data_IF_666062730838
#
_entry.id   IF_666062730838
#
_cell.length_a   1.000
_cell.length_b   1.000
_cell.length_c   1.000
_cell.angle_alpha   90.00
_cell.angle_beta   90.00
_cell.angle_gamma   90.00
#
_symmetry.space_group_name_H-M   'P 1'
#
loop_
_entity.id
_entity.type
_entity.pdbx_description
1 polymer ?
#
# COMPACT_ATOMS: atom_id res chain seq x y z
N UNK A 1 55.65 -16.01 10.01
CA UNK A 1 53.95 -15.35 9.95
C UNK A 1 53.54 -16.09 8.74
N UNK A 2 53.06 -17.09 9.43
CA UNK A 2 51.83 -18.45 8.63
C UNK A 2 50.41 -17.43 8.06
N UNK A 3 50.13 -17.38 7.21
CA UNK A 3 48.94 -16.76 6.52
C UNK A 3 48.56 -18.15 6.91
N UNK A 4 47.13 -17.99 7.54
CA UNK A 4 46.07 -18.93 7.56
C UNK A 4 45.36 -18.77 6.71
N UNK A 5 45.10 -19.49 5.42
CA UNK A 5 43.91 -19.61 4.26
C UNK A 5 42.54 -20.20 5.10
N UNK A 6 41.68 -19.62 5.52
CA UNK A 6 40.59 -19.73 5.69
C UNK A 6 39.58 -20.69 4.84
N UNK A 7 39.77 -21.93 4.45
CA UNK A 7 39.22 -22.50 3.47
C UNK A 7 37.30 -22.40 4.06
N UNK A 8 36.92 -21.01 2.95
CA UNK A 8 35.21 -21.06 2.64
C UNK A 8 34.60 -22.04 2.40
N UNK A 9 34.76 -23.28 2.31
CA UNK A 9 34.26 -24.47 1.72
C UNK A 9 32.74 -24.48 2.38
N UNK A 10 31.81 -23.76 2.02
CA UNK A 10 30.27 -23.78 2.23
C UNK A 10 29.63 -23.93 0.73
N UNK A 11 29.06 -25.32 0.61
CA UNK A 11 28.42 -25.49 -0.60
C UNK A 11 27.38 -24.60 -1.24
N UNK A 12 27.89 -23.85 -2.25
CA UNK A 12 27.22 -23.09 -3.23
C UNK A 12 25.99 -23.93 -4.17
N UNK A 13 25.17 -24.55 -3.49
CA UNK A 13 23.90 -24.68 -4.40
C UNK A 13 23.43 -23.47 -4.31
N UNK A 14 23.30 -22.97 -5.32
CA UNK A 14 22.22 -22.40 -6.42
C UNK A 14 20.76 -22.38 -5.70
N UNK A 15 20.39 -21.50 -5.38
CA UNK A 15 19.18 -21.96 -4.80
C UNK A 15 17.94 -21.96 -5.72
N UNK A 16 17.97 -21.25 -6.98
CA UNK A 16 17.46 -22.01 -8.08
C UNK A 16 17.49 -23.78 -8.57
N UNK A 17 18.88 -23.93 -8.20
CA UNK A 17 19.04 -25.73 -8.66
C UNK A 17 18.09 -26.21 -7.59
N UNK A 18 17.51 -26.19 -6.30
CA UNK A 18 17.26 -26.32 -5.20
C UNK A 18 15.39 -26.05 -5.73
N UNK A 19 14.99 -25.38 -6.07
CA UNK A 19 13.70 -24.90 -6.72
C UNK A 19 13.00 -26.02 -7.51
N UNK A 20 14.06 -25.98 -9.00
CA UNK A 20 13.31 -26.92 -10.07
C UNK A 20 13.54 -28.76 -9.30
N UNK A 21 14.10 -28.95 -8.51
CA UNK A 21 13.83 -30.03 -8.07
C UNK A 21 12.71 -30.04 -7.03
N UNK A 22 12.18 -28.72 -5.83
CA UNK A 22 10.93 -28.98 -5.45
C UNK A 22 9.67 -29.02 -6.49
N UNK A 23 9.77 -28.47 -7.35
CA UNK A 23 8.64 -28.27 -8.22
C UNK A 23 8.40 -29.75 -9.01
N UNK A 24 9.19 -30.62 -8.44
CA UNK A 24 8.57 -32.47 -9.16
C UNK A 24 8.13 -33.37 -8.36
N UNK A 25 7.74 -33.25 -7.07
CA UNK A 25 7.14 -34.45 -6.25
C UNK A 25 7.00 -33.85 -5.28
N UNK A 26 5.69 -34.76 -4.71
CA UNK A 26 4.87 -34.81 -3.34
C UNK A 26 5.76 -34.45 -1.81
N UNK A 27 5.39 -33.47 -1.51
CA UNK A 27 4.69 -32.77 0.59
C UNK A 27 6.66 -32.92 0.79
N UNK A 28 7.10 -34.01 0.52
CA UNK A 28 8.86 -33.61 1.39
C UNK A 28 9.37 -32.72 0.87
N UNK A 29 9.37 -32.50 -0.44
CA UNK A 29 10.40 -31.52 -1.32
C UNK A 29 9.60 -30.44 -0.49
N UNK A 30 8.32 -29.64 -0.27
CA UNK A 30 8.16 -29.04 0.60
C UNK A 30 8.01 -28.01 1.36
N UNK A 31 7.95 -29.10 2.37
CA UNK A 31 8.53 -28.81 4.09
C UNK A 31 10.00 -28.96 4.27
N UNK A 32 11.04 -29.38 3.06
CA UNK A 32 12.39 -28.64 3.22
C UNK A 32 12.37 -28.14 2.29
N UNK A 33 11.42 -26.89 1.49
CA UNK A 33 12.08 -26.01 0.65
C UNK A 33 11.71 -24.71 1.78
N UNK A 34 10.49 -25.53 2.70
CA UNK A 34 10.09 -24.03 2.88
C UNK A 34 11.27 -24.07 4.73
N UNK A 35 11.82 -24.97 5.10
CA UNK A 35 12.70 -24.84 6.16
C UNK A 35 14.17 -24.29 5.23
N UNK A 36 14.44 -24.42 3.67
CA UNK A 36 15.42 -23.53 3.65
C UNK A 36 15.10 -22.13 3.33
N UNK A 37 13.92 -21.88 2.83
CA UNK A 37 13.76 -20.76 2.67
C UNK A 37 13.58 -19.72 3.73
N UNK A 38 13.20 -20.77 5.17
CA UNK A 38 13.21 -20.35 6.38
C UNK A 38 15.00 -19.29 6.73
N UNK A 39 15.73 -20.82 6.72
CA UNK A 39 17.12 -20.50 6.49
C UNK A 39 17.82 -19.26 5.87
N UNK A 40 17.22 -18.76 4.44
CA UNK A 40 17.55 -18.17 3.74
C UNK A 40 17.15 -16.71 4.06
N UNK A 41 15.95 -16.45 4.30
CA UNK A 41 15.60 -15.14 5.40
C UNK A 41 16.06 -15.25 6.32
N UNK A 42 16.58 -15.91 7.61
CA UNK A 42 17.05 -15.86 8.54
C UNK A 42 18.17 -15.03 8.40
N UNK A 43 19.38 -15.66 7.17
CA UNK A 43 20.36 -15.24 6.95
C UNK A 43 20.25 -13.84 6.91
N UNK A 44 19.31 -13.56 5.84
CA UNK A 44 19.37 -12.58 5.29
C UNK A 44 19.11 -11.10 6.02
N UNK A 45 17.82 -11.57 7.55
CA UNK A 45 17.65 -10.42 8.30
C UNK A 45 18.52 -10.60 9.25
N UNK A 46 19.30 -11.49 9.41
CA UNK A 46 20.52 -11.65 10.63
C UNK A 46 21.91 -10.40 10.23
N UNK A 47 21.80 -10.28 8.74
CA UNK A 47 22.32 -8.98 8.15
C UNK A 47 21.93 -7.38 8.10
N UNK A 48 20.73 -7.87 8.26
CA UNK A 48 20.17 -5.90 8.47
C UNK A 48 19.76 -5.78 9.98
N UNK A 49 19.60 -6.80 11.02
CA UNK A 49 19.10 -6.61 12.73
C UNK A 49 20.29 -6.67 13.40
N UNK A 50 20.85 -6.14 13.82
CA UNK A 50 21.74 -6.76 14.78
C UNK A 50 21.42 -7.65 15.57
N UNK A 51 22.41 -8.92 15.74
CA UNK A 51 22.44 -10.16 16.51
C UNK A 51 22.19 -9.41 18.15
N UNK A 52 20.80 -10.10 18.82
CA UNK A 52 20.60 -10.05 20.05
C UNK A 52 19.59 -8.68 20.41
N UNK A 53 19.46 -7.61 19.43
CA UNK A 53 18.63 -6.58 19.33
C UNK A 53 17.55 -7.09 19.19
N UNK A 54 16.02 -6.64 20.60
CA UNK A 54 14.64 -7.02 20.17
C UNK A 54 14.46 -5.55 19.55
N UNK A 55 13.62 -5.97 17.82
CA UNK A 55 13.40 -4.52 17.43
C UNK A 55 12.17 -3.93 17.78
N UNK A 56 12.37 -3.04 18.06
CA UNK A 56 11.48 -1.95 19.31
C UNK A 56 10.14 -0.86 17.75
N UNK A 57 9.16 -1.45 18.24
CA UNK A 57 8.03 -0.48 17.93
C UNK A 57 7.94 0.70 18.31
N UNK A 58 8.17 1.74 17.74
CA UNK A 58 7.80 3.01 18.26
C UNK A 58 6.72 3.62 17.65
N UNK A 59 5.11 3.79 18.51
CA UNK A 59 3.82 4.46 18.13
C UNK A 59 3.87 5.67 18.52
N UNK A 60 3.50 6.93 17.96
CA UNK A 60 3.35 8.20 18.27
C UNK A 60 2.30 8.11 17.40
N UNK A 61 0.76 9.42 18.25
CA UNK A 61 -0.10 10.08 17.19
C UNK A 61 0.07 11.56 16.95
N UNK A 62 1.64 11.79 17.10
CA UNK A 62 1.47 12.90 16.07
C UNK A 62 3.28 12.87 15.60
N UNK A 63 3.41 13.52 14.65
CA UNK A 63 5.08 13.36 14.19
C UNK A 63 5.53 14.35 14.45
N UNK A 64 5.44 15.33 15.04
CA UNK A 64 6.05 16.33 16.10
C UNK A 64 6.43 16.11 17.33
N UNK A 65 5.56 14.59 18.16
CA UNK A 65 6.02 13.87 19.48
C UNK A 65 7.37 13.15 19.13
N UNK A 66 7.85 12.97 17.89
CA UNK A 66 8.72 11.70 17.72
C UNK A 66 10.18 12.57 18.73
N UNK A 67 11.03 11.44 18.99
CA UNK A 67 12.08 11.45 19.78
C UNK A 67 13.12 12.04 19.05
N UNK A 68 14.19 12.70 19.56
CA UNK A 68 14.98 13.59 18.49
C UNK A 68 15.84 12.76 17.79
N UNK A 69 16.69 11.52 18.88
CA UNK A 69 17.32 10.49 17.72
C UNK A 69 16.64 10.33 16.67
N UNK A 70 15.04 9.61 16.69
CA UNK A 70 14.42 9.08 15.61
C UNK A 70 14.31 10.24 14.39
N UNK A 71 14.14 11.57 14.83
CA UNK A 71 13.65 12.88 13.73
C UNK A 71 15.39 12.88 13.14
N UNK A 72 16.50 12.48 13.95
CA UNK A 72 17.59 12.36 12.95
C UNK A 72 18.39 10.97 12.15
N UNK A 73 17.62 9.94 12.78
CA UNK A 73 17.81 8.91 11.65
C UNK A 73 16.72 8.80 10.70
N UNK A 74 15.66 9.29 10.85
CA UNK A 74 14.60 8.95 9.86
C UNK A 74 14.23 10.14 9.17
N UNK A 75 15.30 10.76 9.18
CA UNK A 75 15.27 12.82 8.16
C UNK A 75 14.81 12.38 7.06
N UNK A 76 15.07 11.41 6.51
CA UNK A 76 14.10 10.93 4.83
C UNK A 76 12.86 10.80 4.98
N UNK A 77 12.33 9.70 5.44
CA UNK A 77 11.20 9.26 5.77
C UNK A 77 10.27 10.35 5.99
N UNK A 78 10.81 11.34 7.16
CA UNK A 78 9.41 12.61 7.92
C UNK A 78 9.46 13.48 7.10
N UNK A 79 10.81 13.83 6.13
CA UNK A 79 10.87 14.64 5.24
C UNK A 79 10.04 14.06 3.75
N UNK A 80 9.72 12.80 3.43
CA UNK A 80 8.55 12.75 2.47
C UNK A 80 7.55 12.39 3.33
N UNK A 81 7.09 12.28 4.57
CA UNK A 81 5.51 12.32 5.13
C UNK A 81 4.91 13.34 5.01
N UNK A 82 5.93 14.55 5.72
CA UNK A 82 5.40 16.03 5.35
C UNK A 82 5.41 16.33 4.20
N UNK A 83 6.34 15.97 2.92
CA UNK A 83 5.79 16.39 1.16
C UNK A 83 4.61 15.98 1.40
N UNK A 84 3.97 14.69 1.33
CA UNK A 84 2.82 14.23 1.13
C UNK A 84 1.92 14.73 2.02
N UNK A 85 1.78 15.26 3.51
CA UNK A 85 1.03 15.70 4.02
C UNK A 85 0.53 17.89 3.02
N UNK A 86 1.67 17.96 2.87
CA UNK A 86 1.41 19.48 2.55
C UNK A 86 0.67 19.47 1.20
N UNK A 87 0.97 18.45 0.26
CA UNK A 87 0.05 18.18 -0.96
C UNK A 87 -1.26 18.13 -0.76
N UNK A 88 -1.79 17.48 0.01
CA UNK A 88 -3.16 17.68 0.20
C UNK A 88 -3.71 18.64 0.90
N UNK A 89 -3.13 19.44 2.11
CA UNK A 89 -3.24 20.81 2.69
C UNK A 89 -3.18 21.89 1.92
N UNK A 90 -2.44 21.65 0.93
CA UNK A 90 -2.88 22.91 0.08
C UNK A 90 -3.65 23.84 0.06
N UNK A 91 -3.50 25.23 -0.06
CA UNK A 91 -4.33 26.06 -0.30
C UNK A 91 -5.29 26.18 -1.46
N UNK A 92 -4.73 25.49 -2.36
CA UNK A 92 -5.87 24.98 -3.73
C UNK A 92 -5.38 23.46 -3.61
N UNK A 93 -6.21 22.83 -3.99
CA UNK A 93 -6.44 21.39 -4.54
C UNK A 93 -6.58 21.37 -5.79
N UNK A 94 -5.73 20.63 -6.35
CA UNK A 94 -5.38 20.23 -7.58
C UNK A 94 -6.59 19.42 -8.41
N UNK A 95 -6.87 19.64 -9.11
CA UNK A 95 -8.17 18.90 -10.08
C UNK A 95 -7.67 18.74 -11.56
N UNK A 96 -7.46 17.43 -12.76
CA UNK A 96 -7.55 17.83 -14.24
C UNK A 96 -8.79 18.54 -14.30
N UNK A 97 -8.43 19.37 -15.18
CA UNK A 97 -9.13 20.15 -16.28
C UNK A 97 -10.67 19.23 -17.32
N UNK A 98 -10.46 18.06 -17.19
CA UNK A 98 -11.31 17.22 -17.95
C UNK A 98 -12.05 16.87 -17.11
N UNK A 99 -12.03 17.06 -15.77
CA UNK A 99 -13.30 16.75 -14.61
C UNK A 99 -14.27 17.73 -14.71
N UNK A 100 -13.89 18.64 -15.54
CA UNK A 100 -14.99 19.93 -15.82
C UNK A 100 -15.93 19.45 -16.84
N UNK A 101 -17.26 20.13 -16.97
CA UNK A 101 -18.30 19.72 -17.91
C UNK A 101 -17.58 20.25 -19.32
N UNK A 102 -18.12 19.67 -20.36
CA UNK A 102 -17.53 20.22 -21.78
C UNK A 102 -19.01 20.03 -22.44
N UNK A 103 -19.23 20.42 -23.54
CA UNK A 103 -20.54 20.74 -24.14
C UNK A 103 -20.98 19.49 -25.19
N UNK A 104 -19.98 18.41 -24.95
CA UNK A 104 -19.74 17.07 -25.44
C UNK A 104 -20.57 15.63 -24.39
N UNK A 105 -20.64 15.89 -22.94
CA UNK A 105 -20.73 14.92 -22.22
C UNK A 105 -21.72 15.23 -21.71
N UNK A 106 -22.51 14.18 -21.18
CA UNK A 106 -24.13 14.01 -20.57
C UNK A 106 -23.66 13.25 -19.46
N UNK A 107 -23.53 11.89 -18.78
CA UNK A 107 -23.74 11.43 -17.80
C UNK A 107 -22.76 11.82 -16.43
N UNK A 108 -21.14 11.62 -16.65
CA UNK A 108 -20.56 11.50 -15.15
C UNK A 108 -19.87 12.96 -14.63
N UNK A 109 -18.99 13.78 -15.83
CA UNK A 109 -19.17 15.33 -15.27
C UNK A 109 -20.24 16.06 -15.10
N UNK A 110 -21.31 15.68 -15.64
CA UNK A 110 -21.85 16.58 -14.88
C UNK A 110 -22.86 16.42 -13.40
N UNK A 111 -22.53 15.24 -12.82
CA UNK A 111 -22.61 14.67 -11.82
C UNK A 111 -21.78 15.92 -10.83
N UNK A 112 -20.28 15.85 -10.96
CA UNK A 112 -19.57 16.24 -10.33
C UNK A 112 -19.40 17.85 -10.06
N UNK A 113 -20.11 18.36 -11.33
CA UNK A 113 -20.31 19.80 -11.52
C UNK A 113 -20.62 20.97 -10.24
N UNK A 114 -22.19 20.57 -9.69
CA UNK A 114 -22.29 21.18 -9.05
C UNK A 114 -21.47 21.56 -7.61
N UNK A 115 -20.50 20.51 -7.32
CA UNK A 115 -19.59 20.02 -6.54
C UNK A 115 -18.20 21.34 -6.82
N UNK A 116 -18.22 20.84 -8.05
CA UNK A 116 -17.04 22.06 -8.36
C UNK A 116 -16.84 23.38 -8.41
N UNK A 117 -18.76 23.75 -8.94
CA UNK A 117 -18.87 24.79 -8.50
C UNK A 117 -18.96 26.05 -7.69
N UNK A 118 -19.45 24.91 -6.29
CA UNK A 118 -19.21 25.54 -5.08
C UNK A 118 -17.76 25.77 -4.24
N UNK A 119 -16.99 25.11 -5.23
CA UNK A 119 -15.51 24.45 -4.57
C UNK A 119 -14.69 25.43 -5.15
N UNK A 120 -15.27 26.87 -6.13
CA UNK A 120 -15.05 27.53 -6.59
C UNK A 120 -13.75 28.61 -5.94
N UNK A 121 -12.84 28.78 -6.87
CA UNK A 121 -11.57 29.51 -5.72
C UNK A 121 -11.05 28.71 -4.74
N UNK A 122 -11.12 27.50 -4.50
CA UNK A 122 -10.41 26.32 -3.76
C UNK A 122 -9.83 25.41 -4.64
N UNK A 123 -10.38 25.15 -5.64
CA UNK A 123 -9.65 24.10 -6.68
C UNK A 123 -8.19 24.94 -7.62
N UNK A 124 -7.62 24.59 -7.80
CA UNK A 124 -6.33 24.91 -9.18
C UNK A 124 -6.86 23.59 -10.35
N UNK A 125 -7.21 24.01 -11.33
CA UNK A 125 -7.21 23.38 -12.83
C UNK A 125 -6.10 22.80 -13.12
N UNK A 126 -6.08 21.88 -13.48
CA UNK A 126 -4.33 21.24 -14.61
C UNK A 126 -4.48 20.74 -15.17
N UNK A 127 -3.88 21.13 -16.48
CA UNK A 127 -4.53 20.51 -18.38
C UNK A 127 -4.00 18.85 -18.13
N UNK A 128 -4.20 18.36 -19.06
CA UNK A 128 -3.96 16.85 -19.03
C UNK A 128 -2.58 16.69 -19.32
N UNK A 129 -1.78 17.38 -20.05
CA UNK A 129 -0.20 16.89 -20.29
C UNK A 129 0.33 17.14 -18.94
N UNK A 130 -0.32 18.14 -17.93
CA UNK A 130 0.51 18.28 -16.77
C UNK A 130 -0.13 17.06 -15.95
N UNK A 131 -1.11 16.41 -15.90
CA UNK A 131 -1.69 15.40 -15.29
C UNK A 131 -0.94 14.31 -16.18
N UNK A 132 -0.41 13.67 -17.07
CA UNK A 132 0.60 13.01 -17.86
C UNK A 132 1.80 13.44 -16.92
N UNK A 133 2.37 14.39 -17.08
CA UNK A 133 3.54 14.63 -16.61
C UNK A 133 3.72 14.49 -15.18
N UNK A 134 2.48 15.02 -14.69
CA UNK A 134 2.68 14.15 -12.82
C UNK A 134 2.64 12.57 -12.48
N UNK A 135 2.04 11.77 -13.69
CA UNK A 135 2.03 10.31 -13.61
C UNK A 135 3.59 9.84 -13.87
N UNK A 136 4.19 10.62 -15.17
CA UNK A 136 5.46 10.00 -15.42
C UNK A 136 6.32 10.29 -13.88
N UNK A 137 6.31 11.37 -13.55
CA UNK A 137 7.56 11.88 -12.43
C UNK A 137 7.26 11.34 -11.33
N UNK A 138 8.41 10.53 -11.34
CA UNK A 138 8.39 9.34 -9.93
C UNK A 138 8.45 10.01 -8.65
N UNK A 139 9.20 11.28 -8.92
CA UNK A 139 9.54 12.15 -7.19
C UNK A 139 8.17 13.28 -6.94
N UNK A 140 7.04 13.52 -7.81
CA UNK A 140 6.10 14.00 -7.51
C UNK A 140 5.13 13.00 -6.64
N UNK A 141 4.58 14.06 -5.73
CA UNK A 141 4.00 13.67 -3.98
C UNK A 141 2.15 13.99 -4.08
N UNK A 142 1.67 14.10 -5.01
CA UNK A 142 0.14 14.65 -4.89
C UNK A 142 -0.49 13.37 -5.54
N UNK A 143 -2.33 13.78 -6.06
CA UNK A 143 -2.78 12.92 -6.15
C UNK A 143 -2.34 12.51 -7.51
N UNK A 144 -2.51 11.25 -8.07
CA UNK A 144 -2.22 10.71 -9.57
C UNK A 144 -3.66 10.33 -9.87
N UNK A 145 -4.01 11.39 -10.62
CA UNK A 145 -5.12 11.31 -11.89
C UNK A 145 -5.22 9.96 -13.00
N UNK A 146 -4.50 9.18 -13.16
CA UNK A 146 -4.32 8.10 -13.90
C UNK A 146 -3.95 6.79 -13.64
N UNK A 147 -4.06 6.61 -12.50
CA UNK A 147 -3.67 5.07 -11.74
C UNK A 147 -5.00 4.28 -11.82
N UNK A 148 -5.96 4.47 -12.41
CA UNK A 148 -7.18 4.04 -12.69
C UNK A 148 -6.75 2.51 -13.39
N UNK A 149 -8.56 2.14 -13.29
CA UNK A 149 -8.75 0.52 -14.02
C UNK A 149 -8.27 0.10 -15.36
N UNK A 150 -7.48 1.41 -16.04
CA UNK A 150 -7.26 0.66 -17.47
C UNK A 150 -6.04 0.13 -18.12
N UNK A 151 -5.99 -0.47 -18.54
CA UNK A 151 -4.41 -1.27 -19.00
C UNK A 151 -3.21 -0.34 -19.28
N UNK A 152 -2.27 -0.11 -18.45
CA UNK A 152 -0.69 0.70 -18.59
C UNK A 152 -0.64 0.91 -20.27
N UNK A 153 -0.35 0.14 -20.76
CA UNK A 153 -0.78 -0.28 -22.29
C UNK A 153 -1.48 1.32 -23.00
N UNK A 154 -2.24 1.76 -22.58
CA UNK A 154 -3.01 3.24 -22.98
C UNK A 154 -2.41 3.90 -23.03
N UNK A 155 -1.43 4.37 -21.34
CA UNK A 155 -0.76 5.48 -20.91
C UNK A 155 -0.05 5.54 -21.79
N UNK A 156 1.02 4.34 -21.64
CA UNK A 156 1.65 4.41 -22.98
C UNK A 156 1.67 5.06 -24.44
N UNK A 157 0.50 5.22 -24.43
CA UNK A 157 0.69 5.63 -25.94
C UNK A 157 -0.57 6.80 -25.85
N UNK A 158 -0.46 7.92 -25.02
CA UNK A 158 -1.27 8.92 -24.11
C UNK A 158 -0.94 9.74 -25.49
N UNK A 159 0.38 10.20 -25.94
CA UNK A 159 0.02 11.28 -27.07
C UNK A 159 -0.32 11.03 -28.61
N UNK A 160 -0.90 9.89 -28.32
CA UNK A 160 -1.88 9.25 -30.25
C UNK A 160 -2.55 8.94 -29.55
N UNK A 161 -3.24 9.04 -28.58
CA UNK A 161 -4.43 9.02 -28.15
C UNK A 161 -5.50 10.25 -27.67
N UNK A 162 -7.01 9.68 -28.69
CA UNK A 162 -7.89 11.31 -28.66
C UNK A 162 -8.40 11.78 -27.74
N UNK A 163 -8.17 13.25 -27.64
CA UNK A 163 -8.61 13.90 -26.64
C UNK A 163 -9.96 13.28 -25.63
N UNK A 164 -10.77 12.62 -26.42
CA UNK A 164 -12.00 12.42 -25.77
C UNK A 164 -11.41 10.81 -25.23
N UNK A 165 -10.33 10.29 -26.06
CA UNK A 165 -10.09 8.78 -24.93
C UNK A 165 -9.25 9.45 -23.56
N UNK A 166 -8.59 10.28 -23.64
CA UNK A 166 -7.81 10.57 -22.74
C UNK A 166 -8.77 11.49 -21.11
N UNK A 167 -9.62 12.31 -21.90
CA UNK A 167 -10.64 12.46 -20.67
C UNK A 167 -11.67 11.55 -20.37
N UNK A 168 -11.77 10.22 -21.12
CA UNK A 168 -12.24 9.44 -20.20
C UNK A 168 -11.58 8.03 -19.28
N UNK A 169 -10.16 8.78 -20.08
CA UNK A 169 -9.09 8.20 -18.56
C UNK A 169 -8.70 8.59 -17.19
N UNK A 170 -9.37 10.19 -17.32
CA UNK A 170 -8.98 10.92 -16.46
C UNK A 170 -10.34 10.78 -15.70
N UNK A 171 -11.12 10.11 -16.21
CA UNK A 171 -12.41 10.32 -15.57
C UNK A 171 -13.19 9.11 -14.77
N UNK A 172 -12.31 8.00 -15.29
CA UNK A 172 -12.67 6.46 -14.85
C UNK A 172 -12.21 6.60 -12.89
N UNK A 173 -12.05 7.52 -12.16
CA UNK A 173 -11.72 6.97 -10.83
C UNK A 173 -13.04 7.86 -10.36
N UNK A 174 -13.85 8.91 -11.00
CA UNK A 174 -14.94 10.23 -10.80
C UNK A 174 -15.98 9.32 -10.47
N UNK A 175 -16.82 8.24 -10.54
CA UNK A 175 -17.38 7.48 -8.94
C UNK A 175 -17.27 7.22 -8.14
N UNK A 176 -15.84 7.01 -8.02
CA UNK A 176 -15.34 6.60 -6.27
C UNK A 176 -15.65 8.30 -5.54
N UNK A 177 -14.78 9.08 -6.48
CA UNK A 177 -14.55 10.19 -6.07
C UNK A 177 -15.93 11.21 -5.22
N UNK A 178 -17.09 10.87 -6.47
CA UNK A 178 -17.92 11.49 -5.99
C UNK A 178 -19.00 10.65 -5.00
N UNK A 179 -18.89 9.30 -4.93
CA UNK A 179 -19.74 8.42 -3.55
C UNK A 179 -18.65 9.26 -2.07
N UNK A 180 -17.36 8.84 -2.30
CA UNK A 180 -16.34 9.92 -1.19
C UNK A 180 -17.49 11.37 -0.84
N UNK A 181 -17.32 12.09 -1.86
CA UNK A 181 -17.55 13.56 -1.92
C UNK A 181 -18.98 13.57 -1.23
N UNK A 182 -20.21 12.79 -1.27
CA UNK A 182 -21.57 12.33 -1.41
C UNK A 182 -21.89 11.74 -0.05
N UNK A 183 -20.66 11.41 0.75
CA UNK A 183 -20.52 10.63 2.18
C UNK A 183 -22.00 11.18 2.90
N UNK A 184 -22.44 10.53 3.52
CA UNK A 184 -23.50 10.69 4.40
C UNK A 184 -23.42 10.60 6.16
N UNK A 185 -22.21 10.15 6.36
CA UNK A 185 -21.91 9.61 7.54
C UNK A 185 -22.15 8.28 7.96
N UNK A 186 -22.84 7.22 7.41
CA UNK A 186 -23.26 6.28 8.01
C UNK A 186 -21.76 4.93 7.83
N UNK A 187 -21.36 4.16 8.90
CA UNK A 187 -20.38 3.39 8.55
C UNK A 187 -20.32 2.38 7.61
N UNK A 188 -21.12 1.71 7.37
CA UNK A 188 -21.50 0.78 5.99
C UNK A 188 -21.01 1.62 4.86
N UNK A 189 -21.40 3.07 4.65
CA UNK A 189 -20.82 3.98 3.54
C UNK A 189 -19.40 3.99 3.39
N UNK A 190 -19.16 4.71 4.64
CA UNK A 190 -17.81 4.64 5.08
C UNK A 190 -16.45 3.34 4.47
N UNK A 191 -16.99 2.38 4.90
CA UNK A 191 -16.50 0.75 4.88
C UNK A 191 -16.36 0.84 3.02
N UNK A 192 -17.03 1.54 2.34
CA UNK A 192 -17.51 1.17 1.30
C UNK A 192 -16.51 2.08 -0.01
N UNK A 193 -16.81 3.30 0.48
CA UNK A 193 -16.23 4.84 0.17
C UNK A 193 -14.36 4.82 0.10
N UNK A 194 -14.18 4.40 1.43
CA UNK A 194 -12.45 4.83 1.60
C UNK A 194 -11.87 3.70 0.63
N UNK A 195 -12.34 2.41 1.35
CA UNK A 195 -11.42 1.29 0.02
C UNK A 195 -12.01 1.55 -1.07
N UNK A 196 -12.80 1.68 -1.91
CA UNK A 196 -13.16 2.17 -2.98
C UNK A 196 -12.43 2.94 -3.80
N UNK A 197 -11.66 3.86 -3.48
CA UNK A 197 -11.14 5.16 -3.97
C UNK A 197 -10.03 4.59 -4.21
N UNK A 198 -9.44 3.84 -3.23
CA UNK A 198 -7.91 3.29 -3.76
C UNK A 198 -7.83 2.06 -4.30
N UNK A 199 -9.04 0.76 -4.67
CA UNK A 199 -9.26 0.58 -5.41
C UNK A 199 -8.80 0.20 -6.88
N UNK A 200 -8.76 1.06 -7.53
CA UNK A 200 -8.58 1.30 -8.50
C UNK A 200 -7.40 1.85 -8.99
N UNK A 201 -6.28 0.52 -9.10
CA UNK A 201 -4.51 0.50 -9.76
C UNK A 201 -4.48 -0.78 -10.30
N UNK A 202 -3.82 -0.74 -11.37
CA UNK A 202 -3.22 -2.01 -11.92
C UNK A 202 -2.47 -2.69 -11.21
N UNK A 203 -2.02 -2.27 -10.15
CA UNK A 203 -0.49 -3.27 -9.69
C UNK A 203 -0.81 -3.27 -8.16
N UNK A 204 -2.19 -3.18 -7.82
CA UNK A 204 -2.64 -3.60 -6.45
C UNK A 204 -3.96 -4.44 -6.69
N UNK A 205 -4.40 -4.87 -5.44
CA UNK A 205 -5.33 -5.71 -5.56
C UNK A 205 -6.06 -5.37 -3.99
N UNK A 206 -7.12 -4.58 -3.53
CA UNK A 206 -7.86 -4.51 -2.64
C UNK A 206 -8.35 -5.43 -1.79
N UNK A 207 -8.16 -6.01 -0.43
CA UNK A 207 -8.49 -7.46 0.49
C UNK A 207 -9.00 -6.81 1.18
N UNK A 208 -10.73 -7.22 1.51
CA UNK A 208 -11.88 -6.95 2.57
C UNK A 208 -12.31 -7.91 3.09
N UNK A 209 -12.40 -8.79 4.56
CA UNK A 209 -11.20 -8.13 4.93
C UNK A 209 -9.88 -9.61 4.55
N UNK A 210 -8.41 -8.45 5.23
CA UNK A 210 -7.28 -9.28 4.83
C UNK A 210 -6.98 -10.67 5.52
N UNK A 211 -6.41 -11.28 4.82
CA UNK A 211 -5.89 -12.52 6.06
C UNK A 211 -4.04 -12.93 5.63
N UNK A 212 -3.80 -12.83 6.78
CA UNK A 212 -2.16 -12.81 6.92
C UNK A 212 -1.62 -14.22 6.65
N UNK A 213 -0.96 -14.35 6.19
CA UNK A 213 0.15 -15.81 6.27
C UNK A 213 1.23 -15.62 5.65
N UNK A 214 2.24 -14.88 7.28
CA UNK A 214 3.74 -14.99 6.89
C UNK A 214 4.08 -15.99 7.53
N UNK A 215 4.88 -16.32 6.74
CA UNK A 215 5.70 -17.42 7.70
C UNK A 215 7.04 -17.20 8.77
N UNK A 216 7.59 -18.06 9.34
CA UNK A 216 9.34 -17.24 10.33
C UNK A 216 9.91 -17.09 9.22
N UNK A 217 11.12 -16.39 9.52
CA UNK A 217 11.21 -15.61 10.49
C UNK A 217 10.12 -13.85 10.76
N UNK A 218 9.34 -14.13 9.34
CA UNK A 218 8.45 -12.90 9.26
C UNK A 218 7.31 -12.88 9.78
N UNK A 219 6.66 -14.41 10.45
CA UNK A 219 5.50 -14.63 10.98
C UNK A 219 5.43 -13.62 12.16
N UNK A 220 4.10 -12.38 12.22
CA UNK A 220 3.99 -11.96 13.48
C UNK A 220 2.63 -12.20 13.73
N UNK A 221 1.98 -11.82 14.89
CA UNK A 221 0.74 -12.22 15.12
C UNK A 221 -0.07 -11.39 14.30
N UNK A 222 -1.19 -11.88 13.63
CA UNK A 222 -2.17 -11.06 13.19
C UNK A 222 -2.94 -10.32 13.68
N UNK A 223 -3.07 -9.64 13.44
CA UNK A 223 -4.20 -8.48 14.32
C UNK A 223 -5.86 -8.75 14.20
N UNK A 224 -6.25 -9.17 15.45
CA UNK A 224 -7.93 -9.47 15.70
C UNK A 224 -8.98 -8.93 14.99
N UNK A 225 -8.93 -9.66 13.53
CA UNK A 225 -10.19 -8.81 12.82
C UNK A 225 -10.40 -7.22 12.36
N UNK A 226 -9.00 -6.67 12.98
CA UNK A 226 -9.43 -5.28 13.00
C UNK A 226 -8.69 -4.23 12.29
N UNK A 227 -8.13 -4.82 11.40
CA UNK A 227 -7.99 -4.78 9.68
C UNK A 227 -9.26 -4.71 9.06
N UNK A 228 -9.52 -3.78 8.21
CA UNK A 228 -10.42 -3.42 7.67
C UNK A 228 -10.34 -3.80 5.84
N UNK A 229 -9.36 -3.49 5.55
CA UNK A 229 -8.59 -3.58 4.30
C UNK A 229 -7.07 -3.24 3.56
N UNK A 230 -6.79 -4.16 2.99
CA UNK A 230 -5.17 -4.04 2.41
C UNK A 230 -5.19 -3.27 0.63
N UNK A 231 -4.30 -3.04 0.31
CA UNK A 231 -4.30 -3.06 -0.59
C UNK A 231 -2.67 -3.53 -0.77
N UNK A 232 -2.83 -4.68 -1.08
CA UNK A 232 -1.68 -5.36 -2.01
C UNK A 232 -1.29 -5.62 -3.04
N UNK A 233 0.35 -5.92 -2.92
CA UNK A 233 0.95 -5.88 -4.12
C UNK A 233 0.28 -6.80 -4.80
N UNK A 234 0.01 -6.59 -6.27
CA UNK A 234 -0.73 -7.93 -7.60
C UNK A 234 0.90 -8.41 -8.04
N UNK A 235 1.02 -9.30 -7.68
CA UNK A 235 2.66 -10.40 -8.50
C UNK A 235 2.80 -9.75 -9.56
N UNK A 236 3.92 -10.12 -10.23
CA UNK A 236 4.43 -9.71 -11.46
C UNK A 236 3.46 -10.36 -12.36
N UNK A 237 3.92 -11.95 -12.45
CA UNK A 237 2.68 -12.55 -13.36
C UNK A 237 2.05 -12.61 -13.88
N UNK A 238 1.33 -11.56 -13.23
CA UNK A 238 -0.32 -11.79 -13.72
C UNK A 238 -0.53 -10.61 -14.48
N UNK A 239 0.24 -9.91 -15.24
CA UNK A 239 0.03 -8.61 -16.23
C UNK A 239 -0.71 -8.56 -17.48
N UNK A 240 -0.70 -10.21 -17.66
CA UNK A 240 -1.55 -10.82 -19.01
C UNK A 240 -3.33 -10.51 -18.90
N UNK A 241 -3.19 -9.98 -17.40
CA UNK A 241 -5.01 -9.80 -17.20
C UNK A 241 -5.44 -9.10 -16.06
N UNK A 242 -6.41 -8.12 -17.12
CA UNK A 242 -6.61 -6.86 -16.24
C UNK A 242 -7.83 -6.53 -15.12
N UNK A 243 -8.34 -8.03 -15.18
CA UNK A 243 -8.90 -8.75 -14.24
C UNK A 243 -8.15 -9.48 -12.92
N UNK A 244 -8.56 -8.99 -11.69
CA UNK A 244 -8.56 -10.08 -10.54
C UNK A 244 -9.25 -11.46 -10.65
N UNK A 245 -8.53 -12.58 -11.15
CA UNK A 245 -8.82 -13.46 -10.67
C UNK A 245 -9.78 -14.51 -8.94
N UNK A 246 -10.53 -15.21 -9.21
CA UNK A 246 -10.98 -15.62 -7.93
C UNK A 246 -9.97 -15.92 -7.20
N UNK A 247 -8.79 -16.37 -7.51
CA UNK A 247 -7.20 -16.71 -6.80
C UNK A 247 -6.97 -15.55 -5.91
N UNK A 248 -6.56 -14.33 -7.09
CA UNK A 248 -6.27 -13.30 -6.42
C UNK A 248 -6.69 -12.38 -5.34
N UNK A 249 -8.25 -13.31 -4.88
CA UNK A 249 -9.10 -12.26 -3.89
C UNK A 249 -9.31 -13.28 -2.63
N UNK A 250 -8.99 -14.68 -3.16
CA UNK A 250 -8.57 -15.10 -1.75
C UNK A 250 -7.54 -15.55 -1.20
N UNK A 251 -5.99 -15.17 -2.35
CA UNK A 251 -4.92 -14.95 -1.82
C UNK A 251 -4.70 -14.10 -0.64
N UNK A 252 -4.09 -14.69 0.52
CA UNK A 252 -3.42 -14.00 1.69
C UNK A 252 -2.26 -13.14 1.43
N UNK A 253 -2.29 -12.40 2.33
CA UNK A 253 -0.76 -11.09 1.98
C UNK A 253 -0.10 -11.70 2.79
N UNK A 254 1.04 -11.81 2.19
CA UNK A 254 2.59 -12.60 2.27
C UNK A 254 3.37 -12.18 1.80
N UNK A 255 4.66 -12.71 1.99
CA UNK A 255 6.11 -12.07 1.40
C UNK A 255 5.51 -11.82 -0.66
N UNK A 256 5.15 -12.63 -0.89
CA UNK A 256 5.04 -12.46 -2.39
C UNK A 256 3.68 -11.28 -2.54
N UNK A 257 2.84 -11.41 -1.52
CA UNK A 257 2.06 -9.92 -1.73
C UNK A 257 1.41 -9.31 -0.66
N UNK A 258 2.63 -8.46 -0.09
CA UNK A 258 3.36 -7.71 0.89
C UNK A 258 1.92 -6.20 0.86
N UNK A 259 1.37 -6.30 1.84
CA UNK A 259 0.85 -4.95 1.91
C UNK A 259 1.50 -3.45 1.45
N UNK A 260 0.85 -2.76 0.32
CA UNK A 260 1.15 -1.75 0.22
C UNK A 260 0.68 -0.27 0.85
N UNK A 261 -0.58 -1.00 1.41
CA UNK A 261 -1.23 0.49 2.65
C UNK A 261 -2.47 -0.63 2.94
N UNK A 262 -2.55 -0.40 4.54
CA UNK A 262 -3.56 -0.73 5.30
C UNK A 262 -4.97 0.18 5.84
N UNK A 263 -5.84 -0.48 6.03
CA UNK A 263 -6.58 0.43 6.31
C UNK A 263 -7.25 -0.09 7.79
N UNK A 264 -8.04 0.75 8.61
CA UNK A 264 -8.66 -0.15 9.69
C UNK A 264 -9.33 1.10 10.23
N UNK A 265 -10.00 0.41 11.59
CA UNK A 265 -11.38 1.61 11.95
C UNK A 265 -10.43 2.59 13.11
N UNK A 266 -11.24 3.63 13.20
CA UNK A 266 -10.56 4.47 14.23
C UNK A 266 -11.40 4.63 15.40
N UNK A 267 -11.40 4.67 16.69
CA UNK A 267 -12.04 5.13 17.69
C UNK A 267 -13.39 5.64 17.68
N UNK A 268 -14.03 6.49 16.85
CA UNK A 268 -14.86 7.40 16.76
C UNK A 268 -16.24 6.47 16.53
N UNK A 269 -16.78 6.11 17.26
CA UNK A 269 -18.23 5.28 16.73
C UNK A 269 -19.00 6.22 15.82
N UNK A 270 -19.80 5.06 14.89
CA UNK A 270 -20.87 6.13 14.03
C UNK A 270 -21.90 6.07 14.58
N UNK A 271 -22.81 6.88 14.71
CA UNK A 271 -23.87 7.08 15.41
C UNK A 271 -25.02 6.72 14.45
N UNK A 272 -24.93 5.51 13.88
CA UNK A 272 -26.15 5.47 12.54
C UNK A 272 -27.39 6.06 13.45
N UNK A 273 -28.20 6.20 12.38
CA UNK A 273 -29.93 6.70 13.25
C UNK A 273 -31.02 5.38 12.28
N UNK A 274 -30.10 4.71 11.22
CA UNK A 274 -31.20 4.01 10.11
C UNK A 274 -31.19 2.95 10.24
N UNK A 275 -29.89 1.90 10.36
CA UNK A 275 -30.00 0.98 10.64
C UNK A 275 -29.28 0.11 11.54
N UNK A 276 -29.83 -1.14 12.44
CA UNK A 276 -28.66 -1.89 13.03
C UNK A 276 -27.52 -2.67 12.13
N UNK A 277 -26.62 -1.93 12.09
CA UNK A 277 -25.48 -2.77 11.20
C UNK A 277 -24.59 -3.12 12.26
N UNK A 278 -24.25 -4.30 11.81
CA UNK A 278 -23.02 -5.09 12.41
C UNK A 278 -21.82 -4.94 11.02
N UNK A 279 -20.90 -4.20 11.65
CA UNK A 279 -19.63 -4.33 10.82
C UNK A 279 -18.81 -6.26 11.08
N UNK A 280 -17.96 -5.76 9.92
CA UNK A 280 -17.26 -7.34 10.33
C UNK A 280 -16.29 -7.24 10.98
N UNK A 281 -15.65 -5.59 11.17
CA UNK A 281 -14.61 -5.28 11.76
C UNK A 281 -14.78 -4.79 13.19
N UNK A 282 -13.65 -5.11 14.10
CA UNK A 282 -14.06 -5.20 15.22
C UNK A 282 -13.57 -3.17 15.51
N UNK A 283 -14.24 -2.50 15.80
CA UNK A 283 -13.95 -1.15 15.99
C UNK A 283 -12.89 -1.21 17.60
N UNK A 284 -12.08 -0.31 17.45
CA UNK A 284 -10.96 -0.10 18.78
C UNK A 284 -11.49 0.95 19.61
N UNK A 285 -11.35 0.56 20.63
CA UNK A 285 -11.32 1.83 21.81
C UNK A 285 -10.59 3.18 21.73
N UNK A 286 -9.58 3.02 21.23
CA UNK A 286 -8.51 3.87 21.53
C UNK A 286 -7.82 4.38 20.22
N UNK A 287 -7.43 5.51 19.62
CA UNK A 287 -6.50 5.40 18.57
C UNK A 287 -5.55 4.39 18.47
N UNK A 288 -4.59 4.86 19.69
CA UNK A 288 -3.41 3.42 20.26
C UNK A 288 -3.20 1.91 20.12
N UNK A 289 -4.59 1.52 20.08
CA UNK A 289 -4.97 0.14 20.02
C UNK A 289 -4.65 0.40 18.47
N UNK A 290 -5.52 1.01 17.80
CA UNK A 290 -5.75 1.23 16.23
C UNK A 290 -4.58 1.41 15.59
N UNK A 291 -3.61 1.75 15.91
CA UNK A 291 -2.05 2.22 15.49
C UNK A 291 -1.31 0.98 15.85
N UNK A 292 -1.40 -0.07 17.00
CA UNK A 292 -0.63 -0.96 17.28
C UNK A 292 -1.55 -2.21 16.40
N UNK A 293 -2.90 -1.92 15.78
CA UNK A 293 -3.67 -2.78 14.56
C UNK A 293 -2.72 -2.76 13.50
N UNK A 294 -2.71 -1.48 13.22
CA UNK A 294 -1.82 -0.69 11.66
C UNK A 294 -0.44 -1.58 12.29
N UNK A 295 0.52 -1.37 13.16
CA UNK A 295 1.86 -1.44 13.44
C UNK A 295 2.06 -3.24 12.81
N UNK A 296 1.05 -4.06 13.78
CA UNK A 296 1.15 -5.57 13.72
C UNK A 296 0.85 -6.50 11.99
N UNK A 297 -0.06 -5.36 11.34
CA UNK A 297 -0.44 -5.69 9.66
C UNK A 297 0.42 -5.13 8.57
N UNK A 298 1.49 -3.78 9.44
CA UNK A 298 2.16 -3.51 8.39
C UNK A 298 3.57 -4.19 8.81
N UNK A 299 4.29 -4.41 9.76
CA UNK A 299 5.43 -5.27 9.99
C UNK A 299 5.79 -6.05 8.59
N UNK A 300 5.53 -7.28 8.97
CA UNK A 300 5.72 -8.74 8.11
C UNK A 300 5.71 -7.90 6.39
N UNK A 301 5.17 -6.72 6.10
CA UNK A 301 5.19 -6.62 4.80
C UNK A 301 6.15 -5.05 4.24
N UNK A 302 6.15 -4.40 5.72
CA UNK A 302 7.17 -3.50 5.37
C UNK A 302 8.58 -4.05 4.96
N UNK A 303 8.94 -5.48 5.97
CA UNK A 303 10.01 -6.48 6.27
C UNK A 303 10.36 -6.68 4.45
N UNK A 304 9.10 -7.47 3.77
CA UNK A 304 9.42 -7.92 2.86
C UNK A 304 9.15 -7.24 1.72
N UNK A 305 8.99 -5.49 1.88
CA UNK A 305 9.34 -4.37 1.31
C UNK A 305 11.47 -3.96 0.83
N UNK A 306 11.57 -3.98 2.20
CA UNK A 306 13.20 -3.78 2.66
C UNK A 306 13.82 -4.76 2.03
N UNK A 307 13.29 -6.15 2.09
CA UNK A 307 14.17 -7.30 1.82
C UNK A 307 14.26 -7.28 0.28
N UNK A 308 12.99 -6.95 -0.08
CA UNK A 308 13.18 -6.43 -1.93
C UNK A 308 14.21 -5.86 -2.60
N UNK A 309 14.25 -4.36 -1.58
CA UNK A 309 15.02 -3.25 -1.87
C UNK A 309 16.67 -4.33 -1.71
N UNK A 310 16.81 -4.41 -0.33
CA UNK A 310 18.01 -4.78 -0.29
C UNK A 310 19.03 -5.92 -1.13
N UNK A 311 18.08 -7.03 -1.57
CA UNK A 311 17.99 -8.18 -2.84
C UNK A 311 17.73 -7.74 -4.21
N UNK A 312 17.25 -6.67 -4.41
CA UNK A 312 16.68 -6.18 -5.68
C UNK A 312 17.62 -5.44 -6.97
N UNK A 313 18.63 -5.75 -6.72
CA UNK A 313 19.53 -4.84 -7.58
C UNK A 313 20.93 -5.66 -8.49
N UNK A 314 21.25 -6.62 -7.73
CA UNK A 314 22.35 -7.84 -8.09
C UNK A 314 22.15 -8.77 -7.06
N UNK A 315 22.77 -10.37 -7.85
CA UNK A 315 22.54 -11.44 -6.85
C UNK A 315 24.04 -11.27 -6.00
N UNK A 316 24.92 -10.66 -6.43
CA UNK A 316 26.12 -10.34 -6.17
C UNK A 316 26.31 -9.18 -5.13
N UNK A 317 25.39 -8.61 -4.60
CA UNK A 317 25.58 -6.94 -4.05
C UNK A 317 24.61 -6.64 -3.15
N UNK A 318 24.73 -6.87 -2.16
CA UNK A 318 23.31 -6.22 -1.02
C UNK A 318 23.80 -4.67 -1.36
N UNK A 319 22.62 -4.32 -1.78
CA UNK A 319 22.36 -2.23 -1.22
C UNK A 319 22.58 -2.06 0.34
N UNK A 320 23.14 -1.09 0.39
CA UNK A 320 23.43 -0.34 1.62
C UNK A 320 21.74 0.23 2.04
N UNK A 321 20.93 -0.12 3.37
CA UNK A 321 19.78 0.30 3.35
C UNK A 321 19.89 2.27 4.09
N UNK A 322 21.31 2.30 3.94
CA UNK A 322 21.39 4.05 4.03
C UNK A 322 20.86 4.57 2.65
N UNK A 323 20.96 3.84 1.40
CA UNK A 323 20.61 3.99 0.21
C UNK A 323 19.36 3.92 0.01
N UNK A 324 18.63 3.74 1.01
CA UNK A 324 16.88 2.67 0.31
C UNK A 324 16.05 4.78 0.28
N UNK A 325 15.33 4.41 -0.44
CA UNK A 325 14.38 5.59 -0.72
C UNK A 325 13.49 5.63 0.64
N UNK A 326 13.40 6.91 0.75
CA UNK A 326 12.06 7.48 1.91
C UNK A 326 11.01 6.82 1.71
N UNK A 327 10.62 6.52 0.48
CA UNK A 327 9.45 6.14 -0.23
C UNK A 327 8.97 4.57 0.27
N UNK A 328 10.10 3.69 1.03
CA UNK A 328 9.80 2.38 1.09
C UNK A 328 9.50 2.01 2.38
N UNK A 329 7.86 2.33 2.40
CA UNK A 329 7.12 2.14 3.44
C UNK A 329 5.84 2.19 3.94
N UNK A 330 5.22 1.32 4.63
CA UNK A 330 3.50 1.03 4.59
C UNK A 330 2.98 2.13 5.13
N UNK A 331 1.89 2.75 4.29
CA UNK A 331 1.07 4.06 4.87
C UNK A 331 -0.11 2.76 5.80
N UNK A 332 -0.72 3.54 6.59
CA UNK A 332 -1.96 3.41 7.19
C UNK A 332 -2.84 4.45 7.18
N UNK A 333 -4.35 3.59 6.88
CA UNK A 333 -5.88 4.69 7.08
C UNK A 333 -6.31 4.10 7.96
N UNK A 334 -6.62 4.73 9.12
CA UNK A 334 -7.38 5.07 10.11
C UNK A 334 -8.81 5.73 9.87
N UNK A 335 -9.84 5.44 10.01
CA UNK A 335 -11.02 6.03 9.73
C UNK A 335 -11.93 5.73 10.16
N UNK A 336 -13.05 6.53 10.70
CA UNK A 336 -14.06 6.96 11.34
C UNK A 336 -15.39 8.06 11.65
N UNK A 337 -16.12 7.94 12.25
CA UNK A 337 -17.19 8.67 12.31
C UNK A 337 -16.82 10.19 12.26
N UNK A 338 -15.31 10.81 12.66
CA UNK A 338 -14.91 12.26 12.58
C UNK A 338 -14.17 12.39 11.81
N UNK A 339 -13.05 11.34 11.54
CA UNK A 339 -11.84 11.46 10.35
C UNK A 339 -11.50 10.40 10.03
N UNK A 340 -10.19 10.92 9.29
CA UNK A 340 -9.47 9.99 8.32
C UNK A 340 -7.93 10.18 9.12
N UNK A 341 -7.66 9.63 9.51
CA UNK A 341 -5.80 10.02 9.88
C UNK A 341 -5.03 9.15 9.33
N UNK A 342 -4.42 9.35 8.75
CA UNK A 342 -3.00 8.80 7.63
C UNK A 342 -1.99 8.84 8.75
N UNK A 343 -1.53 7.88 8.39
CA UNK A 343 -0.37 6.93 9.46
C UNK A 343 0.86 6.59 8.77
N UNK A 344 2.39 6.68 8.70
CA UNK A 344 3.27 6.85 8.02
C UNK A 344 4.13 4.99 9.34
N UNK A 345 4.33 4.41 8.75
CA UNK A 345 4.53 3.00 8.83
C UNK A 345 6.31 2.76 8.56
N UNK A 346 7.59 2.90 8.94
CA UNK A 346 8.74 3.11 8.21
C UNK A 346 9.55 2.37 9.26
N UNK A 347 11.22 2.03 9.07
CA UNK A 347 12.58 1.54 9.14
C UNK A 347 13.18 2.50 10.18
N UNK A 348 13.28 2.47 11.21
CA UNK A 348 14.37 3.20 11.83
C UNK A 348 15.67 2.40 11.37
N UNK A 349 16.55 2.95 10.61
CA UNK A 349 17.80 3.20 10.11
C UNK A 349 18.84 3.69 10.78
N UNK A 350 20.30 2.96 11.27
CA UNK A 350 20.99 3.30 11.84
C UNK A 350 22.20 3.89 11.31
N UNK A 351 23.41 4.43 11.55
CA UNK A 351 24.38 4.90 10.92
C UNK A 351 25.49 3.62 10.30
N UNK A 352 25.20 2.60 11.08
CA UNK A 352 26.08 1.57 10.71
C UNK A 352 25.00 0.85 10.46
N UNK A 353 24.35 1.20 8.96
CA UNK A 353 23.32 0.55 8.02
C UNK A 353 22.63 -0.98 8.51
N UNK A 354 22.00 -0.75 9.89
CA UNK A 354 21.06 -1.52 10.50
C UNK A 354 19.47 -1.49 10.91
N UNK A 355 18.70 -2.06 10.84
CA UNK A 355 17.76 -1.61 11.49
C UNK A 355 17.59 -1.93 12.39
N UNK A 356 17.37 -0.58 13.55
CA UNK A 356 17.53 -0.86 15.12
C UNK A 356 15.84 -0.94 15.77
N UNK A 357 14.60 -0.59 14.51
CA UNK A 357 13.22 -0.57 15.04
C UNK A 357 12.63 0.06 13.83
N UNK A 358 11.34 -0.04 14.15
CA UNK A 358 9.88 0.74 13.30
C UNK A 358 9.25 1.72 14.11
N UNK A 359 9.26 2.89 13.17
CA UNK A 359 8.50 3.56 13.82
C UNK A 359 7.05 3.72 12.93
N UNK A 360 5.64 3.82 13.77
CA UNK A 360 4.25 4.47 13.07
C UNK A 360 3.91 5.43 13.50
N UNK A 361 3.55 6.47 12.75
CA UNK A 361 2.88 7.57 13.51
C UNK A 361 2.16 8.34 12.35
N UNK A 362 1.20 9.50 13.14
CA UNK A 362 0.17 9.90 12.55
C UNK A 362 0.72 11.11 11.49
N UNK A 363 0.26 11.03 10.33
CA UNK A 363 0.81 12.35 9.94
C UNK A 363 -0.06 13.20 9.81
N UNK A 364 -1.12 13.32 9.39
CA UNK A 364 -2.34 14.13 9.25
C UNK A 364 -3.49 13.51 9.83
N UNK A 365 -4.56 14.05 9.96
CA UNK A 365 -5.67 14.25 10.45
C UNK A 365 -6.51 14.68 9.43
N UNK A 366 -7.77 14.63 8.75
CA UNK A 366 -8.98 15.31 7.73
C UNK A 366 -9.86 14.80 8.57
N UNK A 367 -10.55 16.25 8.76
CA UNK A 367 -12.26 15.63 8.87
C UNK A 367 -12.81 14.83 7.98
N UNK A 368 -13.78 13.97 8.35
CA UNK A 368 -14.22 13.38 7.75
C UNK A 368 -16.14 12.51 8.37
N UNK A 369 -16.66 13.44 8.62
CA UNK A 369 -17.65 13.97 9.38
C UNK A 369 -18.73 13.74 8.19
N UNK A 370 -20.04 12.55 8.39
CA UNK A 370 -21.24 12.77 7.50
C UNK A 370 -22.12 13.82 8.03
N UNK A 371 -21.41 15.44 7.66
CA UNK A 371 -22.41 16.55 7.80
C UNK A 371 -23.21 16.54 6.59
N UNK A 372 -24.91 16.84 6.94
CA UNK A 372 -25.49 17.12 5.72
C UNK A 372 -25.60 18.44 4.97
N UNK A 373 -25.25 19.07 5.90
CA UNK A 373 -24.51 20.37 5.75
C UNK A 373 -23.61 20.42 4.56
N UNK A 374 -24.42 20.93 3.15
CA UNK A 374 -22.89 21.59 2.15
C UNK A 374 -22.73 22.44 1.85
N UNK A 375 -22.40 22.76 3.05
CA UNK A 375 -21.03 24.15 3.25
C UNK A 375 -19.93 23.75 2.65
N UNK A 376 -19.35 25.08 2.16
CA UNK A 376 -17.80 24.80 1.69
C UNK A 376 -16.97 24.31 2.07
N UNK A 377 -17.14 24.44 3.65
CA UNK A 377 -15.53 23.89 4.30
C UNK A 377 -15.86 22.51 4.84
N UNK A 378 -17.00 21.89 4.41
CA UNK A 378 -17.15 20.69 4.59
C UNK A 378 -16.66 19.83 3.13
N UNK A 379 -16.96 20.45 1.74
CA UNK A 379 -16.54 20.04 0.77
C UNK A 379 -14.97 20.30 0.51
N UNK A 380 -14.56 21.03 0.90
CA UNK A 380 -12.63 21.25 0.45
C UNK A 380 -12.50 20.51 1.73
N UNK A 381 -13.24 19.99 2.71
CA UNK A 381 -12.26 18.80 3.74
C UNK A 381 -12.48 17.68 3.63
N UNK A 382 -13.52 16.79 2.76
CA UNK A 382 -14.06 16.03 1.73
C UNK A 382 -13.12 15.90 0.66
N UNK A 383 -12.47 16.65 -0.43
CA UNK A 383 -11.77 16.89 -1.33
C UNK A 383 -10.26 17.11 -0.93
N UNK A 384 -9.89 17.28 0.09
CA UNK A 384 -8.52 17.39 1.01
C UNK A 384 -8.70 15.74 1.54
N UNK A 385 -9.74 14.73 1.58
CA UNK A 385 -9.43 12.89 1.82
C UNK A 385 -9.24 12.77 0.62
N UNK A 386 -9.86 13.27 -0.49
CA UNK A 386 -10.09 12.86 -1.56
C UNK A 386 -8.53 12.88 -2.22
N UNK A 387 -7.85 13.72 -2.34
CA UNK A 387 -6.70 13.90 -2.31
C UNK A 387 -5.80 13.28 -1.98
N UNK A 388 -5.69 13.22 -0.19
CA UNK A 388 -4.88 12.37 0.19
C UNK A 388 -4.92 10.97 -0.03
N UNK A 389 -6.05 10.59 -0.32
CA UNK A 389 -6.72 9.00 -0.73
C UNK A 389 -5.98 8.64 -1.61
N UNK A 390 -5.98 9.77 -2.85
CA UNK A 390 -5.38 9.32 -4.46
C UNK A 390 -3.64 10.01 -4.23
N UNK A 391 -3.50 10.60 -3.24
CA UNK A 391 -2.13 10.36 -3.29
C UNK A 391 -1.60 9.13 -2.18
N UNK A 392 -2.01 8.39 -1.76
CA UNK A 392 -1.88 7.36 -1.17
C UNK A 392 -1.60 6.00 -2.07
N UNK A 393 -2.91 6.40 -2.99
CA UNK A 393 -3.47 4.90 -4.12
C UNK A 393 -1.73 5.36 -5.05
N UNK A 394 -1.39 6.76 -5.37
CA UNK A 394 0.59 6.84 -5.97
C UNK A 394 1.32 6.56 -5.13
N UNK A 395 1.17 6.47 -4.27
CA UNK A 395 2.56 5.79 -2.92
C UNK A 395 2.43 4.90 -3.69
N UNK A 396 1.40 3.86 -3.33
CA UNK A 396 1.42 2.84 -3.42
C UNK A 396 1.43 1.54 -4.66
N UNK A 397 1.31 2.33 -5.66
CA UNK A 397 1.87 2.35 -7.02
C UNK A 397 3.19 2.42 -7.24
N UNK A 398 3.44 3.91 -6.41
CA UNK A 398 5.27 3.67 -6.61
C UNK A 398 6.05 2.72 -5.55
N UNK A 399 5.32 2.37 -4.40
CA UNK A 399 5.96 1.05 -4.19
C UNK A 399 6.00 -0.35 -4.73
N UNK A 400 4.97 -0.72 -5.36
CA UNK A 400 4.64 -1.61 -6.35
C UNK A 400 5.80 -1.85 -7.62
N UNK A 401 5.85 -0.32 -8.02
CA UNK A 401 7.27 -0.41 -8.78
C UNK A 401 8.58 -0.33 -8.33
N UNK A 402 8.80 -0.95 -7.41
CA UNK A 402 10.21 -1.11 -6.79
C UNK A 402 10.34 -2.78 -7.04
N UNK A 403 9.12 -3.11 -6.78
CA UNK A 403 8.70 -4.86 -7.03
C UNK A 403 9.17 -4.92 -8.73
N UNK A 404 8.96 -4.33 -9.47
CA UNK A 404 8.45 -4.94 -11.08
C UNK A 404 9.84 -4.11 -11.74
N UNK A 405 10.43 -3.48 -11.07
CA UNK A 405 11.74 -2.91 -11.94
C UNK A 405 12.98 -4.13 -11.93
N UNK A 406 12.58 -4.76 -10.81
CA UNK A 406 13.46 -5.81 -10.26
C UNK A 406 13.98 -6.81 -10.34
N UNK A 407 14.53 -7.28 -11.90
CA UNK A 407 14.25 -8.39 -12.75
C UNK A 407 15.67 -9.31 -11.64
N UNK A 408 15.46 -9.98 -10.70
CA UNK A 408 16.11 -10.51 -9.49
C UNK A 408 15.50 -11.91 -9.37
N UNK A 409 16.67 -12.78 -9.43
CA UNK A 409 16.69 -14.44 -9.54
C UNK A 409 15.68 -14.76 -8.24
N UNK A 410 16.60 -14.43 -7.02
CA UNK A 410 16.00 -14.27 -5.57
C UNK A 410 14.22 -13.57 -5.51
N UNK A 411 13.56 -12.91 -6.22
CA UNK A 411 12.19 -12.50 -6.23
C UNK A 411 11.58 -13.72 -6.90
N UNK A 412 12.20 -13.74 -7.83
CA UNK A 412 10.74 -14.97 -9.02
C UNK A 412 11.18 -16.73 -7.98
N UNK A 413 11.76 -16.72 -7.04
CA UNK A 413 11.90 -18.30 -6.29
C UNK A 413 11.40 -17.93 -5.04
N UNK A 414 11.64 -16.65 -4.48
CA UNK A 414 10.22 -16.36 -3.29
C UNK A 414 8.71 -16.59 -4.03
N UNK A 415 8.61 -15.61 -5.16
CA UNK A 415 7.42 -15.77 -5.39
C UNK A 415 6.84 -17.12 -5.96
N UNK A 416 7.62 -18.32 -6.69
CA UNK A 416 7.46 -19.64 -6.93
C UNK A 416 6.98 -20.21 -5.92
N UNK A 417 7.62 -20.28 -4.80
CA UNK A 417 7.15 -20.75 -3.34
C UNK A 417 5.91 -20.10 -2.72
N UNK A 418 6.02 -19.11 -2.97
CA UNK A 418 4.87 -18.34 -1.86
C UNK A 418 3.73 -18.78 -2.71
N UNK A 419 3.76 -18.79 -4.37
CA UNK A 419 2.53 -19.20 -4.90
C UNK A 419 2.01 -20.55 -4.42
N UNK A 420 2.59 -21.36 -4.25
CA UNK A 420 2.90 -22.81 -3.97
C UNK A 420 1.69 -22.96 -2.72
N UNK A 421 2.39 -22.15 -1.76
CA UNK A 421 1.94 -21.94 -0.70
C UNK A 421 0.41 -21.44 -0.51
N UNK A 422 -0.01 -20.20 -1.32
CA UNK A 422 -1.14 -19.81 -1.74
C UNK A 422 -2.11 -20.71 -2.33
N UNK A 423 -1.68 -21.74 -3.49
CA UNK A 423 -2.65 -22.92 -3.79
C UNK A 423 -2.76 -24.09 -2.83
N UNK A 424 -2.31 -23.94 -1.91
CA UNK A 424 -2.65 -24.70 -0.74
C UNK A 424 -3.37 -24.27 0.45
N UNK A 425 -3.04 -22.79 0.39
CA UNK A 425 -3.97 -22.31 1.58
C UNK A 425 -5.81 -22.04 0.94
N UNK A 426 -5.71 -22.08 -0.39
CA UNK A 426 -7.13 -21.62 -1.28
C UNK A 426 -7.50 -22.99 -1.43
N UNK A 427 -6.84 -24.18 -1.40
CA UNK A 427 -8.02 -24.97 -1.31
C UNK A 427 -8.05 -25.50 -0.12
N UNK A 428 -7.81 -25.73 1.05
CA UNK A 428 -7.66 -26.23 2.37
C UNK A 428 -8.90 -25.12 3.12
N UNK A 429 -9.06 -23.68 2.46
CA UNK A 429 -10.01 -22.81 3.07
C UNK A 429 -11.52 -22.56 2.14
N UNK A 430 -10.85 -23.55 1.11
CA UNK A 430 -11.97 -23.09 -0.78
C UNK A 430 -12.15 -24.18 -0.93
N UNK A 431 -12.61 -25.55 -0.79
CA UNK A 431 -12.68 -26.56 -1.17
C UNK A 431 -13.33 -26.72 -2.61
N UNK A 432 -14.81 -26.32 -2.79
CA UNK A 432 -15.93 -26.04 -3.83
C UNK A 432 -15.25 -24.98 -4.80
N UNK A 433 -13.68 -24.74 -4.63
CA UNK A 433 -13.88 -24.37 -5.95
C UNK A 433 -12.81 -24.88 -7.09
N UNK A 434 -12.21 -26.16 -6.39
CA UNK A 434 -11.57 -26.99 -7.49
C UNK A 434 -12.22 -27.88 -8.27
N UNK A 435 -13.95 -28.55 -8.10
CA UNK A 435 -14.88 -29.04 -9.03
C UNK A 435 -15.45 -28.05 -9.88
N UNK A 436 -14.56 -27.04 -10.51
CA UNK A 436 -15.12 -26.46 -11.37
C UNK A 436 -13.96 -26.29 -12.64
#
# INVERSE_FOLDING_TARGET
>A
MSSVEMNSDLPEVSLNQLYDQILKDSREPFDKARAEQQIALETLLGDMIRPHEQLLWLTETDISHLPSNVQNECTGAIHYLHRLRDGWRSEKITIPVGWNKSSEDILDASSIQPWLERLNGKIHFIPDDEVKAHHDDLNYVGPDFLLSDRPEIRLLQWDEELPTTRKTMLRSGLSSVLDLLSYDGEEKAAEKVVPGLLASSSQCWLKCPPHFSFHPPLEVEAPDNSIDFILALRGISSASYPEPTDHDVLAPITIAHPALLVGAKGPACWTSTRIQYESKVKQRHSLFDSLQDINAAAQSSLMAHILNWKCGQSPNSLLDLSQMPAEIMVLGVIYDANSIRIVGCFPQITADNHIAGYVSVVIDELPFSGSPSAETDSLVSRLRVVAALLTLQRHAYKLASYWTRQDTNWHRSILDFEKKLEEIYIEEHNPDIMEL
#
